data_IF_943658930946
#
_entry.id   IF_943658930946
#
_cell.length_a   1.000
_cell.length_b   1.000
_cell.length_c   1.000
_cell.angle_alpha   90.00
_cell.angle_beta   90.00
_cell.angle_gamma   90.00
#
_symmetry.space_group_name_H-M   'P 1'
#
loop_
_entity.id
_entity.type
_entity.pdbx_description
1 polymer ?
#
# COMPACT_ATOMS: atom_id res chain seq x y z
N UNK A 1 11.57 16.51 -7.88
CA UNK A 1 11.73 15.43 -7.36
C UNK A 1 10.91 14.83 -6.22
N UNK A 2 10.89 15.53 -5.41
CA UNK A 2 10.08 15.84 -3.87
C UNK A 2 8.38 16.08 -4.43
N UNK A 3 7.57 15.45 -3.80
CA UNK A 3 6.06 15.55 -3.46
C UNK A 3 5.58 16.22 -2.25
N UNK A 4 6.40 16.24 -1.00
CA UNK A 4 5.91 16.78 0.21
C UNK A 4 5.35 15.20 0.57
N UNK A 5 3.87 15.55 1.54
CA UNK A 5 3.55 14.33 2.64
C UNK A 5 2.12 13.83 1.72
N UNK A 6 1.27 15.11 0.93
CA UNK A 6 0.18 14.63 0.10
C UNK A 6 -0.62 14.68 1.37
N UNK A 7 -0.69 14.91 2.23
CA UNK A 7 -1.94 15.10 3.24
C UNK A 7 -1.69 14.26 4.66
N UNK A 8 -0.48 12.73 4.33
CA UNK A 8 -0.45 12.06 5.17
C UNK A 8 1.20 11.93 6.24
N UNK A 9 1.34 12.53 7.43
CA UNK A 9 1.76 12.75 8.34
C UNK A 9 2.88 11.77 8.59
N UNK A 10 4.29 12.02 8.58
CA UNK A 10 5.42 11.24 8.80
C UNK A 10 5.65 10.86 7.24
N UNK A 11 4.80 11.32 6.62
CA UNK A 11 5.35 10.49 5.35
C UNK A 11 5.60 11.32 3.99
N UNK A 12 6.43 11.14 3.50
CA UNK A 12 7.49 11.90 2.31
C UNK A 12 7.37 11.20 0.93
N UNK A 13 6.83 11.68 -0.29
CA UNK A 13 6.57 11.01 -1.55
C UNK A 13 7.09 11.77 -2.25
N UNK A 14 7.62 10.86 -3.07
CA UNK A 14 8.98 11.20 -4.55
C UNK A 14 8.05 10.79 -5.83
N UNK A 15 8.88 11.82 -7.09
CA UNK A 15 8.67 11.50 -8.69
C UNK A 15 9.45 10.45 -8.68
N UNK A 16 8.63 9.59 -9.31
CA UNK A 16 9.61 8.33 -9.77
C UNK A 16 10.61 9.09 -11.11
N UNK A 17 11.85 8.66 -11.65
CA UNK A 17 12.33 8.94 -12.72
C UNK A 17 11.88 8.55 -13.90
N UNK A 18 12.26 8.99 -14.86
CA UNK A 18 11.12 8.45 -16.36
C UNK A 18 11.89 7.16 -16.53
N UNK A 19 12.88 6.68 -16.84
CA UNK A 19 13.53 5.95 -16.89
C UNK A 19 13.54 4.52 -16.07
N UNK A 20 12.85 4.29 -14.89
CA UNK A 20 12.42 3.45 -14.34
C UNK A 20 11.30 2.85 -14.69
N UNK A 21 11.12 1.46 -14.18
CA UNK A 21 9.36 0.77 -13.95
C UNK A 21 8.62 1.76 -13.14
N UNK A 22 7.45 1.86 -13.23
CA UNK A 22 6.49 2.23 -12.39
C UNK A 22 6.83 2.01 -11.23
N UNK A 23 6.89 3.08 -9.78
CA UNK A 23 6.88 2.87 -8.40
C UNK A 23 6.23 4.09 -7.97
N UNK A 24 5.93 3.77 -6.96
CA UNK A 24 5.77 4.27 -5.56
C UNK A 24 6.68 4.50 -4.32
N UNK A 25 7.40 5.45 -4.41
CA UNK A 25 9.03 5.85 -3.52
C UNK A 25 8.35 7.04 -2.24
N UNK A 26 8.21 6.29 -0.58
CA UNK A 26 7.65 6.85 0.18
C UNK A 26 8.95 6.96 1.40
N UNK A 27 9.65 7.88 1.80
CA UNK A 27 10.12 8.12 3.04
C UNK A 27 9.28 8.09 4.31
N UNK A 28 9.32 7.39 4.90
CA UNK A 28 8.59 7.34 6.38
C UNK A 28 9.55 7.58 7.92
N UNK A 29 9.12 8.63 8.47
CA UNK A 29 9.33 8.84 9.60
C UNK A 29 9.57 7.58 10.50
N UNK A 30 10.01 6.75 10.93
CA UNK A 30 10.17 5.71 12.18
C UNK A 30 8.97 6.06 13.07
N UNK A 31 8.73 4.69 13.28
CA UNK A 31 7.12 4.96 14.29
C UNK A 31 5.91 5.72 14.26
N UNK A 32 6.23 6.15 12.86
CA UNK A 32 5.01 7.27 12.23
C UNK A 32 3.87 6.05 12.01
N UNK A 33 2.85 6.52 11.82
CA UNK A 33 1.07 5.66 11.31
C UNK A 33 1.42 5.11 10.25
N UNK A 34 2.21 5.95 9.37
CA UNK A 34 2.34 5.11 8.20
C UNK A 34 3.43 3.68 8.07
N UNK A 35 4.27 4.21 8.21
CA UNK A 35 5.02 3.01 8.71
C UNK A 35 4.91 1.83 9.61
N UNK A 36 4.09 2.06 10.33
CA UNK A 36 3.10 0.61 10.76
C UNK A 36 2.67 -0.12 10.18
N UNK A 37 1.99 1.00 9.44
CA UNK A 37 0.58 0.22 8.17
C UNK A 37 1.49 -0.40 7.82
N UNK A 38 2.90 -0.08 7.12
CA UNK A 38 3.33 -0.74 6.30
C UNK A 38 4.10 -2.09 6.83
N UNK A 39 4.89 -1.97 7.88
CA UNK A 39 4.80 -3.02 8.32
C UNK A 39 4.23 -4.36 9.08
N UNK A 40 3.33 -3.61 9.71
CA UNK A 40 2.21 -4.54 10.27
C UNK A 40 1.22 -5.36 8.83
N UNK A 41 0.84 -4.73 8.15
CA UNK A 41 0.20 -4.81 6.59
C UNK A 41 1.44 -6.53 6.07
N UNK A 42 2.47 -6.06 5.95
CA UNK A 42 3.17 -7.00 5.79
C UNK A 42 3.56 -8.18 6.60
N UNK A 43 3.78 -7.59 7.52
CA UNK A 43 3.96 -9.08 8.73
C UNK A 43 2.67 -9.85 9.08
N UNK A 44 1.04 -9.28 8.77
CA UNK A 44 -0.24 -10.12 8.53
C UNK A 44 -0.02 -10.64 7.36
N UNK A 45 0.16 -10.38 5.93
CA UNK A 45 0.11 -11.61 5.21
C UNK A 45 1.42 -12.45 5.27
N UNK A 46 2.16 -12.27 6.27
CA UNK A 46 3.76 -13.56 5.90
C UNK A 46 2.94 -14.67 6.97
N UNK A 47 2.68 -14.07 8.21
CA UNK A 47 1.99 -15.23 8.70
C UNK A 47 0.48 -15.89 8.56
N UNK A 48 0.00 -15.39 7.83
CA UNK A 48 -1.26 -15.79 7.44
C UNK A 48 -1.75 -16.12 5.70
N UNK A 49 -1.10 -17.33 5.45
CA UNK A 49 -1.42 -17.90 4.20
C UNK A 49 -2.48 -17.86 3.44
N UNK A 50 -3.67 -18.04 4.09
CA UNK A 50 -4.56 -17.91 4.03
C UNK A 50 -5.06 -16.27 3.46
N UNK A 51 -5.02 -14.91 4.14
CA UNK A 51 -5.07 -14.12 3.98
C UNK A 51 -4.23 -13.17 2.66
N UNK A 52 -3.11 -13.79 3.01
CA UNK A 52 -2.30 -13.40 1.54
C UNK A 52 -2.86 -13.83 -0.09
N UNK A 53 -3.42 -15.12 0.35
CA UNK A 53 -4.30 -15.85 -0.84
C UNK A 53 -5.37 -14.66 -1.61
N UNK A 54 -6.52 -14.27 -0.30
CA UNK A 54 -7.27 -13.43 -0.21
C UNK A 54 -6.75 -12.21 -1.23
N UNK A 55 -5.76 -11.53 -0.43
CA UNK A 55 -5.19 -10.47 -1.36
C UNK A 55 -4.68 -10.68 -2.37
N UNK A 56 -3.83 -11.81 -2.35
CA UNK A 56 -3.81 -12.01 -4.26
C UNK A 56 -5.18 -11.67 -5.30
N UNK A 57 -5.80 -12.86 -4.77
CA UNK A 57 -7.36 -12.97 -5.59
C UNK A 57 -8.27 -11.33 -5.77
N UNK A 58 -8.15 -10.16 -4.53
CA UNK A 58 -8.37 -9.26 -4.76
C UNK A 58 -7.71 -8.60 -5.95
N UNK A 59 -6.21 -8.60 -5.98
CA UNK A 59 -5.46 -7.98 -6.60
C UNK A 59 -5.40 -8.34 -8.06
N UNK A 60 -5.85 -9.43 -8.27
CA UNK A 60 -6.26 -9.98 -9.71
C UNK A 60 -7.64 -9.76 -10.00
N UNK A 61 -8.90 -9.11 -8.86
CA UNK A 61 -9.81 -8.73 -10.17
C UNK A 61 -10.07 -7.69 -10.20
N UNK A 62 -8.92 -6.75 -9.52
CA UNK A 62 -8.82 -5.03 -9.89
C UNK A 62 -8.09 -5.23 -11.31
N UNK A 63 -7.43 -6.03 -11.83
CA UNK A 63 -5.92 -5.66 -12.30
C UNK A 63 -6.69 -4.94 -13.84
N UNK A 64 -7.77 -5.36 -14.31
CA UNK A 64 -8.24 -4.41 -15.19
C UNK A 64 -8.22 -2.85 -15.63
N UNK A 65 -8.35 -2.63 -13.93
CA UNK A 65 -8.03 -0.58 -13.71
C UNK A 65 -6.73 -0.52 -13.94
N UNK A 66 -5.46 -1.37 -14.01
CA UNK A 66 -3.90 -0.43 -14.00
C UNK A 66 -3.78 0.30 -15.23
N UNK A 67 -4.26 -0.20 -16.79
CA UNK A 67 -3.93 0.39 -17.82
C UNK A 67 -4.66 1.78 -17.44
N UNK A 68 -5.84 2.10 -17.30
CA UNK A 68 -6.77 3.40 -17.88
C UNK A 68 -7.01 4.05 -16.39
N UNK A 69 -7.16 3.52 -14.64
CA UNK A 69 -7.15 4.15 -12.95
C UNK A 69 -6.64 3.30 -12.79
N UNK A 70 -5.34 3.62 -11.93
CA UNK A 70 -4.65 3.23 -11.10
C UNK A 70 -4.75 3.48 -9.84
N UNK A 71 -5.16 4.88 -9.76
CA UNK A 71 -6.06 5.66 -8.31
C UNK A 71 -6.95 4.09 -8.11
N UNK A 72 -8.01 4.06 -8.72
CA UNK A 72 -9.10 2.89 -8.63
C UNK A 72 -8.69 1.73 -7.87
N UNK A 73 -7.49 1.29 -8.94
CA UNK A 73 -6.38 0.31 -8.30
C UNK A 73 -6.06 0.25 -6.99
N UNK A 74 -5.81 1.41 -6.80
CA UNK A 74 -4.73 1.23 -5.29
C UNK A 74 -6.51 1.46 -4.55
N UNK A 75 -7.01 1.94 -4.74
CA UNK A 75 -8.75 2.66 -3.99
C UNK A 75 -9.50 1.24 -3.45
N UNK A 76 -9.24 0.14 -4.50
CA UNK A 76 -10.56 -0.92 -4.65
C UNK A 76 -9.70 -1.71 -3.63
N UNK A 77 -8.15 -1.79 -3.18
CA UNK A 77 -8.06 -2.47 -2.04
C UNK A 77 -7.75 -1.80 -0.55
N UNK A 78 -8.28 -0.39 -0.18
CA UNK A 78 -8.19 0.36 0.95
C UNK A 78 -9.22 -0.51 1.76
N UNK A 79 -10.32 -1.17 1.74
CA UNK A 79 -11.40 -1.74 2.72
C UNK A 79 -10.73 -2.59 3.08
N UNK A 80 -9.95 -3.67 2.25
CA UNK A 80 -9.14 -4.88 2.36
C UNK A 80 -8.23 -4.96 3.55
N UNK A 81 -6.83 -3.74 3.14
CA UNK A 81 -5.71 -3.39 4.08
C UNK A 81 -6.00 -2.55 5.38
N UNK A 82 -7.15 -2.28 5.26
CA UNK A 82 -7.80 -1.62 6.86
C UNK A 82 -8.27 -2.59 7.54
N UNK A 83 -9.18 -3.73 7.03
CA UNK A 83 -9.67 -4.77 7.58
C UNK A 83 -8.56 -5.45 8.40
N UNK A 84 -7.81 -6.05 7.68
CA UNK A 84 -6.03 -6.58 7.97
C UNK A 84 -5.90 -6.12 9.23
N UNK A 85 -5.25 -4.78 8.63
CA UNK A 85 -4.25 -4.13 10.03
C UNK A 85 -5.11 -3.48 11.15
N UNK A 86 -6.90 -3.70 10.90
CA UNK A 86 -7.54 -3.76 12.13
C UNK A 86 -7.39 -4.83 13.14
N UNK A 87 -7.49 -6.28 12.45
CA UNK A 87 -7.35 -7.66 12.91
C UNK A 87 -5.76 -7.74 13.23
N UNK A 88 -5.23 -7.67 13.01
CA UNK A 88 -3.57 -8.35 13.21
C UNK A 88 -2.90 -7.06 14.51
N UNK A 89 -3.84 -6.01 14.72
CA UNK A 89 -2.76 -5.24 16.08
C UNK A 89 -3.54 -5.33 17.24
N UNK A 90 -4.87 -6.11 17.18
CA UNK A 90 -5.20 -6.53 18.43
C UNK A 90 -4.27 -7.91 19.28
#
# INVERSE_FOLDING_TARGET
MHRGDLGISGREAFLQPPHLVYHHLYLLQEGSQPYLDHVDFKAALIVNPPLLEKYNALKRSLEHLLPNNREAYTEGKSAFIKEVLCEFRI
#
